data_IF_558303052503
#
_entry.id   IF_558303052503
#
_cell.length_a   1.000
_cell.length_b   1.000
_cell.length_c   1.000
_cell.angle_alpha   90.00
_cell.angle_beta   90.00
_cell.angle_gamma   90.00
#
_symmetry.space_group_name_H-M   'P 1'
#
loop_
_entity.id
_entity.type
_entity.pdbx_description
1 polymer ?
#
# COMPACT_ATOMS: atom_id res chain seq x y z
N UNK A 1 -11.87 -11.50 20.49
CA UNK A 1 -11.55 -11.69 19.32
C UNK A 1 -12.59 -10.21 18.25
N UNK A 2 -11.94 -8.94 18.23
CA UNK A 2 -12.73 -7.90 17.17
C UNK A 2 -12.32 -8.79 15.76
N UNK A 3 -13.33 -8.35 15.01
CA UNK A 3 -12.66 -8.86 13.85
C UNK A 3 -12.56 -8.32 12.88
N UNK A 4 -11.78 -8.29 11.85
CA UNK A 4 -11.65 -7.58 10.94
C UNK A 4 -11.84 -6.57 10.29
N UNK A 5 -12.91 -6.30 10.23
CA UNK A 5 -14.07 -5.03 10.01
C UNK A 5 -13.63 -4.38 10.86
N UNK A 6 -13.64 -4.00 11.79
CA UNK A 6 -13.22 -3.08 12.58
C UNK A 6 -12.15 -2.00 12.27
N UNK A 7 -11.13 -2.50 11.88
CA UNK A 7 -9.69 -2.15 11.34
C UNK A 7 -9.82 -1.12 10.19
N UNK A 8 -10.87 -1.76 8.80
CA UNK A 8 -11.08 -1.09 7.95
C UNK A 8 -11.97 0.00 8.12
N UNK A 9 -12.49 -0.15 9.06
CA UNK A 9 -13.64 1.58 9.46
C UNK A 9 -12.78 2.44 10.13
N UNK A 10 -11.74 2.29 10.43
CA UNK A 10 -10.67 3.41 11.19
C UNK A 10 -10.11 4.14 10.35
N UNK A 11 -9.80 3.86 9.26
CA UNK A 11 -8.42 4.46 7.91
C UNK A 11 -9.15 5.64 7.07
N UNK A 12 -10.61 5.48 7.02
CA UNK A 12 -11.93 6.62 7.02
C UNK A 12 -12.19 7.64 7.85
N UNK A 13 -11.48 8.82 7.67
CA UNK A 13 -12.04 10.05 7.88
C UNK A 13 -13.67 9.36 8.77
N UNK A 14 -13.87 9.65 10.25
CA UNK A 14 -15.30 8.85 10.75
C UNK A 14 -15.85 9.72 9.98
N UNK A 15 -16.78 9.17 9.28
CA UNK A 15 -18.16 10.04 8.52
C UNK A 15 -18.78 10.01 9.89
N UNK A 16 -19.46 11.71 10.15
CA UNK A 16 -20.27 12.17 10.69
C UNK A 16 -21.30 11.21 11.01
N UNK A 17 -21.89 10.71 11.95
CA UNK A 17 -23.34 10.38 11.95
C UNK A 17 -24.05 10.60 10.82
N UNK A 18 -24.80 10.53 10.23
CA UNK A 18 -25.68 11.11 9.36
C UNK A 18 -25.31 11.60 7.80
N UNK A 19 -24.52 11.33 7.39
CA UNK A 19 -23.11 11.96 6.16
C UNK A 19 -24.10 10.52 5.17
N UNK A 20 -25.27 10.69 4.72
CA UNK A 20 -25.93 10.07 3.35
C UNK A 20 -24.69 9.48 2.40
N UNK A 21 -25.30 8.38 1.77
CA UNK A 21 -23.90 7.62 0.96
C UNK A 21 -23.72 8.63 -0.56
N UNK A 22 -24.82 9.48 -0.93
CA UNK A 22 -24.61 10.46 -1.82
C UNK A 22 -24.10 11.84 -1.95
N UNK A 23 -23.24 11.76 -0.53
CA UNK A 23 -22.30 13.17 -0.33
C UNK A 23 -20.99 12.28 -0.67
N UNK A 24 -20.96 10.73 0.10
CA UNK A 24 -19.71 10.14 -0.47
C UNK A 24 -19.09 9.86 -1.59
N UNK A 25 -20.40 9.85 -2.39
CA UNK A 25 -20.03 9.34 -3.82
C UNK A 25 -19.56 10.82 -4.58
N UNK A 26 -20.63 11.96 -3.94
CA UNK A 26 -20.29 13.15 -4.70
C UNK A 26 -18.50 13.47 -4.38
N UNK A 27 -17.72 13.63 -3.17
CA UNK A 27 -16.21 13.67 -2.42
C UNK A 27 -15.74 12.79 -3.99
N UNK A 28 -15.68 11.86 -3.43
CA UNK A 28 -15.32 10.62 -4.49
C UNK A 28 -15.37 10.92 -5.97
N UNK A 29 -16.21 11.62 -6.57
CA UNK A 29 -16.30 12.08 -8.01
C UNK A 29 -15.78 13.84 -8.00
N UNK A 30 -15.86 14.28 -7.28
CA UNK A 30 -15.02 15.65 -7.07
C UNK A 30 -13.46 14.90 -6.94
N UNK A 31 -13.27 14.34 -6.28
CA UNK A 31 -11.25 13.77 -5.87
C UNK A 31 -11.04 13.28 -7.56
N UNK A 32 -12.00 12.56 -7.99
CA UNK A 32 -11.47 11.69 -9.24
C UNK A 32 -11.29 12.83 -9.96
N UNK A 33 -12.97 13.95 -10.40
CA UNK A 33 -12.24 15.20 -11.43
C UNK A 33 -10.99 16.12 -11.58
N UNK A 34 -10.56 16.34 -9.94
CA UNK A 34 -9.32 16.83 -9.50
C UNK A 34 -8.10 15.91 -10.15
N UNK A 35 -8.14 14.82 -10.14
CA UNK A 35 -7.02 14.11 -10.47
C UNK A 35 -6.62 13.07 -12.03
N UNK A 36 -7.90 14.17 -12.87
CA UNK A 36 -7.84 14.13 -14.07
C UNK A 36 -8.04 15.22 -14.49
N UNK A 37 -6.94 16.53 -14.67
CA UNK A 37 -6.98 17.45 -15.03
C UNK A 37 -7.36 17.86 -16.45
N UNK A 38 -7.34 16.65 -17.52
CA UNK A 38 -8.02 17.09 -18.91
C UNK A 38 -8.79 16.07 -19.61
N UNK A 39 -9.35 15.76 -19.26
CA UNK A 39 -10.12 14.40 -19.64
C UNK A 39 -11.57 14.28 -18.69
N UNK A 40 -12.43 14.98 -18.69
CA UNK A 40 -13.71 15.14 -17.41
C UNK A 40 -14.70 13.88 -18.76
N UNK A 41 -14.21 12.21 -18.00
CA UNK A 41 -15.43 11.72 -18.36
C UNK A 41 -16.19 12.04 -16.97
N UNK A 42 -17.71 12.16 -17.90
CA UNK A 42 -18.62 12.38 -16.71
C UNK A 42 -19.38 10.95 -16.16
N UNK A 43 -18.80 11.42 -15.09
CA UNK A 43 -18.52 9.88 -13.76
C UNK A 43 -20.12 10.46 -13.83
N UNK A 44 -21.13 9.61 -14.55
CA UNK A 44 -22.39 9.20 -14.03
C UNK A 44 -21.74 7.54 -12.53
N UNK A 45 -22.30 8.38 -11.63
CA UNK A 45 -22.58 7.14 -10.67
C UNK A 45 -23.74 7.04 -10.58
N UNK A 46 -24.13 6.23 -11.89
CA UNK A 46 -25.06 4.90 -11.25
C UNK A 46 -24.27 3.76 -10.52
N UNK A 47 -24.91 3.65 -9.27
CA UNK A 47 -24.12 2.68 -8.58
C UNK A 47 -25.50 1.47 -9.04
N UNK A 48 -25.22 0.96 -10.68
CA UNK A 48 -25.30 0.07 -10.61
C UNK A 48 -25.51 -1.13 -9.91
N UNK A 49 -26.79 -1.93 -9.12
CA UNK A 49 -26.44 -2.81 -8.38
C UNK A 49 -25.96 -4.25 -8.50
N UNK A 50 -25.23 -3.96 -10.28
CA UNK A 50 -24.01 -4.84 -10.88
C UNK A 50 -23.07 -4.14 -11.07
N UNK A 51 -22.78 -3.92 -9.64
CA UNK A 51 -21.09 -3.50 -9.15
C UNK A 51 -20.50 -4.26 -9.43
N UNK A 52 -19.36 -4.05 -9.96
CA UNK A 52 -18.40 -5.43 -10.30
C UNK A 52 -17.26 -5.53 -9.19
N UNK A 53 -17.89 -4.85 -7.66
CA UNK A 53 -17.37 -5.22 -6.26
C UNK A 53 -17.93 -6.46 -6.19
N UNK A 54 -16.65 -7.09 -4.95
CA UNK A 54 -15.57 -6.78 -5.30
C UNK A 54 -14.81 -7.37 -6.82
N UNK A 55 -13.81 -6.40 -7.52
CA UNK A 55 -13.23 -6.91 -8.62
C UNK A 55 -12.26 -7.23 -8.65
N UNK A 56 -11.54 -8.10 -7.30
CA UNK A 56 -10.75 -9.54 -7.49
C UNK A 56 -11.73 -10.79 -7.02
N UNK A 57 -12.51 -11.84 -7.77
CA UNK A 57 -13.01 -12.84 -7.48
C UNK A 57 -12.00 -13.58 -7.69
N UNK A 58 -10.94 -13.71 -8.26
CA UNK A 58 -10.61 -15.51 -8.28
C UNK A 58 -9.38 -15.77 -7.41
N UNK A 59 -8.65 -14.85 -6.12
CA UNK A 59 -7.91 -14.72 -4.97
C UNK A 59 -8.21 -14.16 -3.96
N UNK A 60 -7.63 -13.84 -3.23
CA UNK A 60 -7.61 -14.29 -1.82
C UNK A 60 -6.24 -13.03 -1.91
N UNK A 61 -6.71 -11.49 -1.59
CA UNK A 61 -5.65 -10.41 -1.34
C UNK A 61 -5.90 -9.82 -0.08
N UNK A 62 -5.10 -8.81 0.49
CA UNK A 62 -4.91 -8.44 1.40
C UNK A 62 -3.89 -7.15 1.34
N UNK A 63 -4.29 -6.25 2.11
CA UNK A 63 -4.19 -4.83 2.53
C UNK A 63 -3.37 -3.73 1.63
N UNK A 64 -3.79 -3.45 1.07
CA UNK A 64 -3.76 -2.48 -0.80
C UNK A 64 -3.17 -1.22 -0.19
N UNK A 65 -2.58 -1.23 -1.05
CA UNK A 65 -1.97 0.45 -1.25
C UNK A 65 -2.16 0.31 -2.60
N UNK A 66 -3.04 1.65 -2.96
CA UNK A 66 -3.48 2.14 -4.28
C UNK A 66 -2.88 3.33 -4.20
N UNK A 67 -2.43 3.92 -5.84
CA UNK A 67 -1.48 4.99 -6.59
C UNK A 67 -2.23 5.22 -7.62
N UNK A 68 -2.44 6.78 -8.24
CA UNK A 68 -2.67 6.91 -9.01
C UNK A 68 -1.21 7.75 -9.90
N UNK A 69 -0.55 6.86 -11.09
CA UNK A 69 0.75 7.45 -11.35
C UNK A 69 0.48 8.62 -12.82
N UNK A 70 1.52 9.11 -13.49
CA UNK A 70 1.62 9.76 -14.54
C UNK A 70 0.40 9.61 -15.83
N UNK A 71 0.61 8.16 -15.77
CA UNK A 71 0.01 7.72 -17.07
C UNK A 71 -1.87 8.09 -17.10
N UNK A 72 -2.14 8.56 -15.47
CA UNK A 72 -3.68 8.31 -14.97
C UNK A 72 -4.66 7.37 -14.54
N UNK A 73 -3.40 6.22 -15.22
CA UNK A 73 -4.14 5.21 -14.10
C UNK A 73 -4.23 5.17 -12.77
N UNK A 74 -5.14 4.34 -12.12
CA UNK A 74 -5.19 3.84 -10.61
C UNK A 74 -4.57 2.09 -10.71
N UNK A 75 -3.62 2.39 -9.92
CA UNK A 75 -2.58 1.00 -9.70
C UNK A 75 -3.46 0.51 -8.12
N UNK A 76 -3.64 -0.72 -7.94
CA UNK A 76 -3.20 -1.16 -6.40
C UNK A 76 -2.38 -2.32 -6.46
N UNK A 77 -1.52 -2.43 -5.36
CA UNK A 77 -0.55 -3.52 -5.37
C UNK A 77 -1.28 -3.91 -3.79
N UNK A 78 -1.31 -5.73 -4.39
CA UNK A 78 -2.46 -6.19 -3.10
C UNK A 78 -0.69 -7.46 -2.49
N UNK A 79 -1.00 -7.90 -1.36
CA UNK A 79 -0.98 -8.92 -0.75
C UNK A 79 -1.48 -10.32 -1.82
N UNK A 80 -0.78 -11.29 -1.76
CA UNK A 80 -2.03 -12.73 -2.22
C UNK A 80 -2.06 -13.16 -0.97
N UNK A 81 -2.77 -13.07 -0.26
CA UNK A 81 -3.73 -13.70 0.77
C UNK A 81 -4.01 -14.98 0.43
N UNK A 82 -4.57 -16.08 1.84
CA UNK A 82 -4.30 -17.78 1.29
C UNK A 82 -5.65 -17.34 2.55
N UNK A 83 -6.22 -18.67 1.64
CA UNK A 83 -7.66 -19.28 1.79
C UNK A 83 -7.07 -19.45 3.56
N UNK A 84 -8.43 -19.49 4.12
CA UNK A 84 -8.36 -19.66 6.03
C UNK A 84 -7.74 -20.97 6.02
N UNK A 85 -7.75 -21.95 7.56
CA UNK A 85 -7.80 -20.87 8.70
C UNK A 85 -6.14 -19.70 8.88
N UNK A 86 -4.87 -20.39 8.32
CA UNK A 86 -3.85 -19.86 8.30
C UNK A 86 -2.95 -19.11 6.85
N UNK A 87 -4.29 -17.70 6.68
CA UNK A 87 -3.90 -17.07 5.18
C UNK A 87 -2.60 -16.46 5.64
N UNK A 88 -2.27 -15.61 6.31
CA UNK A 88 -1.65 -14.56 6.91
C UNK A 88 0.43 -14.79 6.75
N UNK A 89 0.11 -16.31 7.41
CA UNK A 89 1.39 -16.78 7.55
C UNK A 89 2.22 -17.10 6.57
N UNK A 90 1.18 -17.84 5.35
CA UNK A 90 1.91 -18.05 4.18
C UNK A 90 1.66 -17.03 3.13
N UNK A 91 1.38 -15.65 3.44
CA UNK A 91 1.03 -14.61 1.62
C UNK A 91 2.68 -15.13 1.54
N UNK A 92 2.87 -15.31 0.20
CA UNK A 92 4.02 -15.90 -0.74
C UNK A 92 4.39 -14.74 -1.99
N UNK A 93 3.42 -13.76 -2.02
CA UNK A 93 3.34 -12.90 -3.44
C UNK A 93 2.71 -11.85 -3.42
N UNK A 94 2.94 -10.83 -4.17
CA UNK A 94 2.12 -9.05 -4.76
C UNK A 94 2.06 -9.50 -5.82
N UNK A 95 0.06 -9.15 -6.22
CA UNK A 95 -0.18 -8.86 -7.26
C UNK A 95 -0.35 -7.58 -7.62
N UNK A 96 -0.48 -6.95 -8.93
CA UNK A 96 -1.26 -5.45 -9.49
C UNK A 96 -2.01 -5.88 -9.85
N UNK A 97 -3.18 -4.78 -10.09
CA UNK A 97 -4.31 -4.77 -10.34
C UNK A 97 -4.61 -3.07 -10.83
N UNK A 98 -4.55 -2.66 -12.04
CA UNK A 98 -5.26 -1.26 -12.50
C UNK A 98 -6.49 -1.15 -13.34
N UNK A 99 -6.58 0.22 -13.41
CA UNK A 99 -7.83 0.89 -13.89
C UNK A 99 -7.81 2.51 -14.39
N UNK A 100 -8.84 2.77 -15.24
CA UNK A 100 -8.63 3.84 -15.68
C UNK A 100 -10.38 3.83 -15.13
N UNK A 101 -11.09 3.39 -14.61
CA UNK A 101 -12.70 3.92 -14.50
C UNK A 101 -13.20 3.49 -13.10
N UNK A 102 -12.13 2.90 -12.74
CA UNK A 102 -13.02 1.86 -11.32
C UNK A 102 -14.14 0.65 -11.67
N UNK A 103 -14.35 0.22 -12.84
CA UNK A 103 -15.07 -0.68 -13.30
C UNK A 103 -14.23 -1.68 -14.17
N UNK A 104 -13.88 -1.75 -14.97
CA UNK A 104 -12.97 -2.51 -15.75
C UNK A 104 -11.63 -2.60 -15.16
N UNK A 105 -10.83 -3.60 -14.81
CA UNK A 105 -9.55 -3.71 -14.03
C UNK A 105 -9.02 -4.86 -14.79
N UNK A 106 -8.15 -4.55 -14.76
CA UNK A 106 -6.84 -5.28 -15.31
C UNK A 106 -6.08 -5.90 -14.53
N UNK A 107 -5.63 -7.33 -14.06
CA UNK A 107 -4.68 -8.07 -13.39
C UNK A 107 -3.17 -8.28 -14.24
N UNK A 108 -2.48 -7.98 -13.49
CA UNK A 108 -1.05 -7.64 -14.19
C UNK A 108 -0.22 -8.99 -13.65
N UNK A 109 -1.42 -9.54 -13.23
CA UNK A 109 -0.24 -11.18 -12.12
C UNK A 109 0.86 -10.54 -11.35
N UNK A 110 1.40 -11.72 -10.86
CA UNK A 110 2.35 -11.67 -10.08
C UNK A 110 3.84 -10.15 -9.88
N UNK A 111 3.99 -9.81 -9.17
CA UNK A 111 4.91 -8.62 -9.21
C UNK A 111 6.56 -8.94 -8.41
N UNK A 112 6.14 -9.95 -7.64
CA UNK A 112 7.30 -10.18 -6.61
C UNK A 112 6.68 -11.37 -5.58
N UNK A 113 7.77 -12.44 -5.42
CA UNK A 113 7.26 -13.56 -4.41
C UNK A 113 8.73 -13.52 -3.57
N UNK A 114 8.09 -14.42 -2.30
CA UNK A 114 8.64 -13.93 -1.21
C UNK A 114 10.49 -15.13 -1.75
N UNK A 115 10.12 -16.19 -2.48
CA UNK A 115 11.54 -16.89 -2.44
C UNK A 115 12.76 -15.80 -3.67
N UNK A 116 12.17 -14.94 -4.43
CA UNK A 116 13.30 -13.70 -4.84
C UNK A 116 13.32 -12.77 -3.76
N UNK A 117 13.06 -12.76 -2.76
CA UNK A 117 14.18 -11.77 -1.81
C UNK A 117 15.24 -12.87 -0.59
N UNK A 118 16.81 -12.16 -1.30
CA UNK A 118 17.84 -12.33 -0.95
C UNK A 118 17.78 -12.93 0.40
N UNK A 119 17.55 -12.15 1.27
CA UNK A 119 17.76 -12.01 2.96
C UNK A 119 16.93 -12.66 3.87
N UNK A 120 15.62 -12.49 3.04
CA UNK A 120 14.26 -13.73 3.65
C UNK A 120 14.15 -14.72 4.17
N UNK A 121 13.40 -15.50 4.76
CA UNK A 121 12.98 -16.49 5.14
C UNK A 121 12.85 -17.94 4.34
N UNK A 122 13.74 -18.98 4.44
CA UNK A 122 13.97 -19.67 3.39
C UNK A 122 12.35 -20.90 3.58
N UNK A 123 11.78 -20.42 4.45
CA UNK A 123 10.18 -21.21 4.31
C UNK A 123 9.02 -20.18 3.45
N UNK A 124 9.41 -18.61 3.53
CA UNK A 124 9.06 -17.91 2.39
C UNK A 124 7.68 -17.42 3.52
N UNK A 125 6.81 -17.00 2.97
CA UNK A 125 5.69 -16.33 3.31
C UNK A 125 5.68 -15.17 3.66
N UNK A 126 4.23 -14.48 4.67
CA UNK A 126 4.81 -13.09 5.21
C UNK A 126 5.09 -11.90 4.57
N UNK A 127 5.17 -11.93 3.29
CA UNK A 127 4.63 -11.31 2.13
C UNK A 127 3.44 -10.22 2.56
N UNK A 128 3.64 -9.41 3.57
CA UNK A 128 2.26 -8.80 3.91
C UNK A 128 2.23 -6.99 3.57
N UNK A 129 1.24 -6.18 3.89
CA UNK A 129 0.99 -4.96 3.65
C UNK A 129 2.31 -4.08 2.67
N UNK A 130 2.13 -4.31 1.69
CA UNK A 130 3.27 -3.53 0.61
C UNK A 130 2.80 -1.71 0.51
N UNK A 131 4.20 -1.04 0.29
CA UNK A 131 3.41 0.30 -0.63
C UNK A 131 4.75 0.89 -1.84
N UNK A 132 4.03 1.40 -2.75
CA UNK A 132 4.81 2.00 -3.73
C UNK A 132 4.84 3.84 -4.07
N UNK A 133 5.77 3.93 -4.20
CA UNK A 133 6.33 5.21 -4.57
C UNK A 133 6.92 5.11 -6.00
N UNK A 134 6.82 6.71 -6.53
CA UNK A 134 7.49 7.01 -7.88
C UNK A 134 8.71 7.99 -8.16
N UNK A 135 9.38 7.52 -8.22
CA UNK A 135 10.51 8.99 -8.63
C UNK A 135 11.50 8.90 -9.62
N UNK A 136 11.07 9.93 -10.69
CA UNK A 136 12.66 10.30 -11.87
C UNK A 136 12.49 8.70 -12.28
N UNK A 137 11.18 8.32 -12.83
CA UNK A 137 11.06 7.29 -14.00
C UNK A 137 11.50 5.61 -13.56
N UNK A 138 11.30 5.69 -11.99
CA UNK A 138 11.75 4.52 -11.45
C UNK A 138 10.54 4.60 -10.10
N UNK A 139 9.53 2.95 -10.42
CA UNK A 139 9.14 2.52 -8.95
C UNK A 139 9.54 2.04 -8.16
N UNK A 140 9.30 2.32 -6.71
CA UNK A 140 10.01 1.66 -5.48
C UNK A 140 8.88 0.89 -4.81
N UNK A 141 9.12 0.04 -4.81
CA UNK A 141 7.77 -1.29 -4.32
C UNK A 141 8.61 -1.68 -3.12
N UNK A 142 8.00 -1.35 -1.89
CA UNK A 142 8.19 -1.61 -0.61
C UNK A 142 7.70 -2.37 -0.31
N UNK A 143 8.35 -3.38 1.05
CA UNK A 143 7.13 -4.48 1.26
C UNK A 143 8.10 -5.31 3.19
N UNK A 144 7.51 -5.41 3.99
CA UNK A 144 7.62 -5.93 5.24
C UNK A 144 8.17 -7.68 4.74
N UNK A 145 9.11 -7.95 4.93
CA UNK A 145 9.71 -9.42 5.34
C UNK A 145 10.30 -9.93 6.71
N UNK A 146 10.14 -10.99 6.65
CA UNK A 146 10.74 -11.42 7.90
C UNK A 146 12.60 -12.17 7.68
N UNK A 147 13.22 -12.02 7.99
CA UNK A 147 14.81 -12.81 7.79
C UNK A 147 15.38 -13.47 8.34
N UNK A 148 14.52 -13.98 9.77
CA UNK A 148 14.91 -15.04 10.54
C UNK A 148 13.63 -15.54 11.10
N UNK A 149 13.92 -16.62 11.93
CA UNK A 149 13.05 -17.23 12.86
C UNK A 149 12.64 -15.97 14.10
N UNK A 150 13.06 -15.54 14.71
CA UNK A 150 13.09 -14.80 16.00
C UNK A 150 11.96 -13.60 14.90
N UNK A 151 10.82 -13.64 15.39
CA UNK A 151 9.56 -12.78 14.88
C UNK A 151 9.56 -11.36 15.24
N UNK A 152 10.01 -10.96 16.56
CA UNK A 152 10.05 -9.52 16.59
C UNK A 152 11.12 -9.05 15.99
N UNK A 153 12.26 -9.47 16.13
CA UNK A 153 13.81 -8.71 15.79
C UNK A 153 13.62 -8.66 14.23
N UNK A 154 13.31 -9.54 13.56
CA UNK A 154 13.75 -10.55 12.32
C UNK A 154 13.15 -9.24 10.88
N UNK A 155 12.10 -8.15 11.24
CA UNK A 155 11.32 -7.99 9.93
C UNK A 155 12.20 -6.88 9.95
N UNK A 156 12.59 -6.80 8.32
CA UNK A 156 12.96 -5.86 7.60
C UNK A 156 11.83 -5.07 6.23
N UNK A 157 12.27 -3.59 6.09
CA UNK A 157 11.25 -3.01 5.12
C UNK A 157 12.45 -3.30 3.59
N UNK A 158 11.87 -4.47 2.61
CA UNK A 158 12.77 -4.78 1.61
C UNK A 158 11.95 -3.62 0.33
N UNK A 159 12.77 -3.27 -0.53
CA UNK A 159 12.75 -2.54 -1.53
C UNK A 159 12.61 -3.16 -3.07
N UNK A 160 12.15 -3.37 -3.88
CA UNK A 160 12.06 -3.42 -5.30
C UNK A 160 11.89 -2.27 -5.86
N UNK A 161 12.65 -2.55 -7.48
CA UNK A 161 12.59 -1.36 -8.57
C UNK A 161 12.02 -1.78 -9.62
N UNK A 162 11.50 -1.06 -11.05
CA UNK A 162 11.24 -1.25 -11.76
C UNK A 162 11.24 -0.01 -12.41
N UNK A 163 11.32 0.25 -14.05
CA UNK A 163 10.83 1.05 -14.66
C UNK A 163 9.44 1.15 -15.06
N UNK A 164 8.60 0.00 -15.15
CA UNK A 164 7.11 0.14 -14.85
C UNK A 164 6.53 -0.46 -14.06
N UNK A 165 5.18 0.00 -13.87
CA UNK A 165 4.59 0.27 -12.32
C UNK A 165 3.89 -1.54 -11.97
N UNK A 166 3.98 -2.25 -12.96
CA UNK A 166 3.38 -3.80 -12.97
C UNK A 166 4.02 -4.76 -13.55
N UNK A 167 5.06 -4.34 -13.55
CA UNK A 167 6.00 -5.54 -13.96
C UNK A 167 7.44 -5.21 -13.61
N UNK A 168 8.46 -6.11 -13.24
CA UNK A 168 9.64 -6.27 -13.85
C UNK A 168 10.42 -5.75 -12.92
N UNK A 169 9.94 -5.73 -10.98
CA UNK A 169 10.41 -5.59 -10.36
C UNK A 169 11.67 -6.42 -9.75
N UNK A 170 12.68 -5.72 -9.13
CA UNK A 170 13.94 -6.64 -8.93
C UNK A 170 14.05 -6.13 -7.58
N UNK A 171 14.31 -6.90 -6.60
CA UNK A 171 15.07 -6.05 -5.10
C UNK A 171 16.23 -5.84 -5.25
N UNK A 172 15.98 -5.09 -3.87
CA UNK A 172 17.54 -4.24 -4.01
C UNK A 172 17.87 -4.67 -2.82
N UNK A 173 17.40 -4.64 -2.35
CA UNK A 173 18.05 -5.16 -0.44
C UNK A 173 16.62 -4.96 0.32
N UNK A 174 17.07 -4.09 1.50
CA UNK A 174 16.23 -3.30 2.66
C UNK A 174 16.25 -2.22 3.13
N UNK A 175 15.68 -1.49 3.87
CA UNK A 175 16.32 0.02 4.10
C UNK A 175 17.09 -0.63 5.43
N UNK A 176 18.10 0.00 5.74
CA UNK A 176 19.27 -0.17 6.83
C UNK A 176 18.49 1.28 7.88
N UNK A 177 18.81 0.75 9.20
CA UNK A 177 18.60 1.31 10.34
C UNK A 177 16.91 1.92 10.51
N UNK A 178 16.14 1.11 10.26
CA UNK A 178 14.71 0.74 10.25
C UNK A 178 14.57 0.33 11.30
N UNK A 179 13.84 0.18 12.38
CA UNK A 179 13.67 -0.59 13.69
C UNK A 179 12.56 -1.85 12.98
N UNK A 180 12.60 -2.73 13.49
CA UNK A 180 11.97 -4.04 13.15
C UNK A 180 10.11 -3.93 13.28
N UNK A 181 9.59 -3.47 12.18
CA UNK A 181 8.34 -3.24 11.83
C UNK A 181 7.87 -4.03 10.91
N UNK A 182 6.45 -3.23 10.16
CA UNK A 182 5.63 -4.00 9.38
C UNK A 182 4.93 -2.65 8.05
N UNK A 183 4.24 -2.72 7.78
CA UNK A 183 3.21 -1.83 7.15
C UNK A 183 3.87 -0.30 6.24
N UNK A 184 4.91 -0.62 5.69
CA UNK A 184 5.22 0.85 5.17
C UNK A 184 4.44 1.11 4.12
N UNK A 185 4.62 3.20 4.20
CA UNK A 185 4.28 4.20 3.67
C UNK A 185 4.85 4.86 3.05
N UNK A 186 5.03 5.07 1.87
CA UNK A 186 5.79 6.51 1.38
C UNK A 186 5.08 7.19 0.84
N UNK A 187 6.31 8.52 1.30
CA UNK A 187 5.10 9.79 0.93
C UNK A 187 6.30 10.72 0.32
N UNK A 188 5.96 11.39 -1.10
CA UNK A 188 6.66 12.46 -1.59
C UNK A 188 6.09 13.71 -1.40
N UNK A 189 6.72 14.78 -1.13
CA UNK A 189 6.25 15.90 -0.93
C UNK A 189 6.01 16.25 -2.01
N UNK A 190 6.12 17.88 -2.28
CA UNK A 190 5.53 18.59 -3.10
C UNK A 190 7.48 19.46 -3.59
N UNK A 191 7.95 19.63 -2.77
CA UNK A 191 9.05 19.77 -2.56
C UNK A 191 10.42 18.99 -3.08
N UNK A 192 9.64 17.26 -3.58
CA UNK A 192 10.04 15.91 -3.76
C UNK A 192 11.06 15.67 -2.67
N UNK A 193 11.13 15.53 -1.35
CA UNK A 193 11.34 15.30 -0.35
C UNK A 193 10.72 14.03 0.36
N UNK A 194 11.26 12.80 0.22
CA UNK A 194 10.16 11.59 0.13
C UNK A 194 10.73 11.26 1.61
N UNK A 195 9.39 10.32 2.14
CA UNK A 195 9.29 10.07 3.43
C UNK A 195 8.61 8.46 4.27
N UNK A 196 9.61 7.98 4.53
CA UNK A 196 8.82 6.19 4.84
C UNK A 196 8.17 6.61 6.33
N UNK A 197 7.33 6.32 6.66
CA UNK A 197 6.45 5.32 7.74
C UNK A 197 6.34 4.31 7.47
N UNK A 198 6.28 3.41 9.29
CA UNK A 198 5.89 2.08 9.08
C UNK A 198 5.49 1.97 10.60
N UNK A 199 4.73 0.62 10.71
CA UNK A 199 4.01 1.06 12.29
C UNK A 199 3.46 -0.52 12.39
N UNK A 200 3.39 -1.00 13.85
CA UNK A 200 2.52 -2.20 14.14
C UNK A 200 3.11 -2.06 15.65
N UNK A 201 2.17 -2.89 16.36
CA UNK A 201 2.27 -2.95 17.59
C UNK A 201 1.61 -1.76 18.50
N UNK A 202 0.82 -0.67 17.62
CA UNK A 202 0.67 0.12 18.22
C UNK A 202 1.86 1.09 18.23
N UNK A 203 2.61 1.48 17.51
CA UNK A 203 3.36 2.55 17.17
C UNK A 203 3.93 2.96 15.85
N UNK A 204 3.79 4.18 15.58
CA UNK A 204 4.32 4.42 14.36
C UNK A 204 5.48 5.11 14.08
N UNK A 205 6.22 5.04 13.21
CA UNK A 205 7.85 5.68 13.12
C UNK A 205 7.65 6.52 11.86
N UNK A 206 8.60 7.67 11.57
CA UNK A 206 8.30 8.00 10.42
C UNK A 206 10.10 8.76 10.39
N UNK A 207 10.58 8.56 8.68
CA UNK A 207 12.00 9.35 8.83
C UNK A 207 11.80 9.74 6.98
N UNK A 208 12.87 10.58 6.87
CA UNK A 208 13.29 10.66 5.39
C UNK A 208 14.08 9.62 4.92
N UNK A 209 13.84 10.12 3.64
CA UNK A 209 14.75 8.94 2.83
C UNK A 209 14.95 10.14 2.09
N UNK A 210 16.65 9.35 1.70
CA UNK A 210 17.84 10.23 0.77
C UNK A 210 17.23 10.07 -0.97
N UNK A 211 17.73 10.77 -1.92
CA UNK A 211 17.08 10.88 -2.99
C UNK A 211 16.97 9.49 -3.71
N UNK A 212 17.88 8.66 -3.79
CA UNK A 212 18.08 6.79 -4.11
C UNK A 212 16.59 6.02 -3.67
N UNK A 213 16.08 6.53 -2.65
CA UNK A 213 14.49 5.73 -2.31
C UNK A 213 14.90 4.87 -1.17
N UNK A 214 16.49 4.51 -0.99
CA UNK A 214 16.69 3.38 -0.42
C UNK A 214 17.62 3.24 0.84
N UNK A 215 17.42 4.53 0.91
CA UNK A 215 18.84 4.51 2.32
C UNK A 215 17.91 5.55 3.09
N UNK A 216 17.78 5.86 4.50
CA UNK A 216 17.31 6.57 5.10
C UNK A 216 18.20 7.77 5.47
N UNK A 217 17.68 8.85 5.06
CA UNK A 217 18.19 10.71 5.34
C UNK A 217 18.48 11.49 7.16
N UNK A 218 19.21 10.30 7.82
CA UNK A 218 18.57 10.31 9.27
C UNK A 218 17.65 9.41 10.00
N UNK A 219 17.91 9.74 11.35
CA UNK A 219 17.25 8.56 12.16
C UNK A 219 15.55 8.75 12.30
N UNK A 220 14.77 7.44 12.17
CA UNK A 220 13.70 7.14 12.47
C UNK A 220 13.36 7.62 13.62
N UNK A 221 11.76 8.38 13.63
CA UNK A 221 10.98 9.35 14.54
C UNK A 221 9.66 8.52 15.07
N UNK A 222 9.21 8.23 16.29
CA UNK A 222 7.83 8.10 16.59
C UNK A 222 7.38 8.85 16.25
N UNK A 223 6.28 8.74 15.99
CA UNK A 223 5.23 9.93 15.94
C UNK A 223 3.89 9.87 16.86
N UNK A 224 4.14 11.24 17.16
CA UNK A 224 3.41 12.01 18.32
C UNK A 224 1.98 12.27 17.97
N UNK A 225 1.57 11.84 19.14
CA UNK A 225 -0.29 12.26 18.91
C UNK A 225 -0.84 11.82 17.69
N UNK A 226 -0.65 10.24 17.76
CA UNK A 226 -1.45 8.98 16.96
C UNK A 226 -2.92 8.99 18.55
N UNK A 227 -4.05 9.01 18.73
CA UNK A 227 -4.21 8.17 19.16
C UNK A 227 -4.79 6.83 18.70
N UNK A 228 -4.73 5.70 19.55
CA UNK A 228 -5.57 4.31 19.07
C UNK A 228 -4.64 4.01 17.80
N UNK A 229 -3.58 4.45 17.38
CA UNK A 229 -3.05 3.62 16.25
C UNK A 229 -2.24 2.61 16.69
N UNK A 230 -2.85 1.39 15.56
CA UNK A 230 -2.65 -0.14 15.87
C UNK A 230 -1.49 -0.27 14.93
N UNK A 231 -1.64 -0.12 13.71
CA UNK A 231 -0.83 -0.89 12.96
C UNK A 231 -1.57 -0.04 11.25
N UNK A 232 -0.89 -0.20 10.01
CA UNK A 232 -1.03 -0.16 8.65
C UNK A 232 -0.99 1.75 8.64
N UNK A 233 0.10 2.62 8.54
CA UNK A 233 0.10 3.92 8.05
C UNK A 233 -0.09 4.28 6.90
N UNK A 234 -1.06 5.55 6.46
CA UNK A 234 -1.27 5.79 5.26
C UNK A 234 -1.43 7.23 5.09
N UNK A 235 -0.47 7.97 4.63
CA UNK A 235 0.27 9.49 4.42
C UNK A 235 -0.49 10.19 2.67
N UNK A 236 -1.11 10.81 2.99
CA UNK A 236 -1.12 12.24 1.88
C UNK A 236 -1.91 13.28 2.33
N UNK A 237 -1.62 14.23 1.05
CA UNK A 237 -1.50 15.59 1.39
C UNK A 237 -2.87 15.82 0.75
N UNK A 238 -4.01 16.89 1.86
CA UNK A 238 -5.15 17.21 1.55
C UNK A 238 -4.84 19.06 1.54
N UNK A 239 -5.05 19.26 -0.02
CA UNK A 239 -5.22 21.08 0.45
C UNK A 239 -5.92 21.75 0.34
#
# INVERSE_FOLDING_TARGET
SRGLGDVYKRQFVPLEEGVESDHYLKLVGEAAKILRKEKAVAFSAKLDTKSPNPFIRHMYTADPSAHVWEDGRLYVYASHDIAPPRGCDLMDRYHVFSTDDMINWTDHGEILSSDQVPWGRKEGGFMWAPDCAYRNGTYYFYFPHPSETDWNDSWKIGVATSDKPAEGFKVQGYIEGMDPMIDPCVFVDDDGQAYIYNGGGGTCKGGKLKDNMIELDGPMRTMEGLSDFHEATWIHKYN
#
